data_IF_856639815474
#
_entry.id   IF_856639815474
#
_cell.length_a   1.000
_cell.length_b   1.000
_cell.length_c   1.000
_cell.angle_alpha   90.00
_cell.angle_beta   90.00
_cell.angle_gamma   90.00
#
_symmetry.space_group_name_H-M   'P 1'
#
loop_
_entity.id
_entity.type
_entity.pdbx_description
1 polymer ?
#
# COMPACT_ATOMS: atom_id res chain seq x y z
N UNK A 1 -22.68 11.69 22.62
CA UNK A 1 -22.32 11.34 20.99
C UNK A 1 -21.90 12.92 20.33
N UNK A 2 -20.43 13.67 20.63
CA UNK A 2 -20.42 14.79 19.76
C UNK A 2 -20.53 14.56 18.06
N UNK A 3 -20.85 15.65 17.38
CA UNK A 3 -21.17 15.75 16.33
C UNK A 3 -19.81 16.11 15.74
N UNK A 4 -20.16 14.95 15.46
CA UNK A 4 -18.71 14.68 14.26
C UNK A 4 -19.22 16.03 13.18
N UNK A 5 -18.50 16.93 12.64
CA UNK A 5 -18.90 17.69 11.61
C UNK A 5 -18.81 17.12 10.21
N UNK A 6 -20.24 16.79 9.67
CA UNK A 6 -20.23 15.60 8.61
C UNK A 6 -20.21 17.32 7.76
N UNK A 7 -18.85 16.99 6.99
CA UNK A 7 -18.84 18.03 5.68
C UNK A 7 -19.84 17.39 4.51
N UNK A 8 -20.80 18.68 3.93
CA UNK A 8 -21.33 18.16 3.07
C UNK A 8 -21.01 18.49 1.83
N UNK A 9 -20.86 17.04 1.63
CA UNK A 9 -19.94 16.84 0.05
C UNK A 9 -20.17 18.11 -1.29
N UNK A 10 -19.65 18.95 -0.64
CA UNK A 10 -19.74 20.25 -1.55
C UNK A 10 -18.70 19.67 -3.03
N UNK A 11 -19.90 19.91 -4.49
CA UNK A 11 -18.88 19.87 -5.36
C UNK A 11 -17.56 20.16 -5.77
N UNK A 12 -17.93 21.25 -5.21
CA UNK A 12 -16.47 22.55 -5.42
C UNK A 12 -14.92 21.84 -4.43
N UNK A 13 -15.19 21.40 -3.27
CA UNK A 13 -14.41 20.90 -2.47
C UNK A 13 -13.71 19.08 -3.12
N UNK A 14 -14.76 18.51 -3.43
CA UNK A 14 -14.33 16.89 -4.05
C UNK A 14 -13.86 17.41 -5.61
N UNK A 15 -14.20 18.51 -6.20
CA UNK A 15 -13.52 18.74 -7.55
C UNK A 15 -12.29 19.04 -7.52
N UNK A 16 -11.72 19.76 -6.17
CA UNK A 16 -10.34 20.67 -5.39
C UNK A 16 -9.88 19.39 -5.58
N UNK A 17 -9.94 18.36 -4.45
CA UNK A 17 -9.38 17.00 -3.84
C UNK A 17 -9.42 16.26 -5.42
N UNK A 18 -9.89 15.60 -5.95
CA UNK A 18 -9.61 15.08 -7.08
C UNK A 18 -9.00 15.73 -8.45
N UNK A 19 -8.68 16.91 -8.19
CA UNK A 19 -7.83 17.70 -8.90
C UNK A 19 -6.42 17.35 -8.54
N UNK A 20 -6.64 17.45 -7.10
CA UNK A 20 -4.87 17.60 -6.05
C UNK A 20 -4.50 16.00 -6.31
N UNK A 21 -5.91 15.30 -6.11
CA UNK A 21 -5.08 13.59 -6.43
C UNK A 21 -4.80 13.31 -7.78
N UNK A 22 -5.64 13.47 -8.25
CA UNK A 22 -5.23 13.28 -9.82
C UNK A 22 -4.00 13.65 -10.29
N UNK A 23 -3.74 14.87 -10.38
CA UNK A 23 -2.51 15.78 -10.40
C UNK A 23 -1.18 15.35 -9.54
N UNK A 24 -1.43 14.95 -8.18
CA UNK A 24 -0.11 14.52 -7.58
C UNK A 24 0.52 13.13 -8.13
N UNK A 25 -0.86 12.11 -8.25
CA UNK A 25 -0.61 11.10 -9.09
C UNK A 25 0.33 10.75 -10.25
N UNK A 26 -0.27 11.80 -11.29
CA UNK A 26 0.43 11.77 -12.54
C UNK A 26 1.75 12.76 -12.34
N UNK A 27 1.87 13.64 -11.44
CA UNK A 27 3.61 13.79 -11.08
C UNK A 27 4.09 12.66 -10.42
N UNK A 28 3.61 11.59 -9.70
CA UNK A 28 4.37 10.92 -9.17
C UNK A 28 4.54 9.78 -9.95
N UNK A 29 3.83 9.45 -10.81
CA UNK A 29 4.01 8.70 -11.99
C UNK A 29 4.88 9.01 -12.86
N UNK A 30 4.94 9.95 -13.51
CA UNK A 30 5.88 10.57 -14.67
C UNK A 30 7.36 11.32 -13.76
N UNK A 31 7.61 11.19 -12.64
CA UNK A 31 8.73 11.68 -11.88
C UNK A 31 9.87 10.16 -12.10
N UNK A 32 8.84 8.91 -11.49
CA UNK A 32 9.32 8.07 -11.68
C UNK A 32 9.19 6.92 -12.79
N UNK A 33 8.61 7.51 -13.89
CA UNK A 33 8.86 6.41 -14.83
C UNK A 33 9.96 5.49 -15.52
N UNK A 34 11.02 6.49 -14.78
CA UNK A 34 12.56 6.12 -15.50
C UNK A 34 12.87 4.46 -14.21
N UNK A 35 13.03 3.61 -14.87
CA UNK A 35 13.79 1.97 -14.21
C UNK A 35 14.83 2.42 -13.59
N UNK A 36 15.25 3.96 -13.32
CA UNK A 36 16.69 3.71 -12.65
C UNK A 36 16.41 4.18 -11.59
N UNK A 37 17.75 3.40 -10.74
CA UNK A 37 17.64 3.51 -9.09
C UNK A 37 17.70 4.94 -8.70
N UNK A 38 17.15 5.29 -7.74
CA UNK A 38 16.57 6.56 -6.98
C UNK A 38 17.89 6.60 -6.14
N UNK A 39 18.80 7.84 -6.28
CA UNK A 39 19.92 7.92 -4.98
C UNK A 39 19.09 8.47 -3.64
N UNK A 40 19.59 7.75 -2.43
CA UNK A 40 18.86 8.73 -1.40
C UNK A 40 18.43 10.06 -0.77
N UNK A 41 19.24 10.85 -2.07
CA UNK A 41 18.83 12.33 -1.73
C UNK A 41 17.47 12.70 -2.73
N UNK A 42 17.52 12.34 -3.84
CA UNK A 42 16.37 12.46 -4.55
C UNK A 42 14.98 11.57 -3.70
N UNK A 43 15.03 10.58 -3.26
CA UNK A 43 14.40 9.86 -2.84
C UNK A 43 14.14 10.49 -1.48
N UNK A 44 14.83 11.27 -0.66
CA UNK A 44 14.45 12.40 0.45
C UNK A 44 13.57 13.40 0.13
N UNK A 45 14.09 14.25 -0.84
CA UNK A 45 13.48 15.37 -1.45
C UNK A 45 11.84 14.91 -2.50
N UNK A 46 11.96 13.49 -2.62
CA UNK A 46 10.32 13.83 -3.02
C UNK A 46 9.31 13.13 -2.23
N UNK A 47 10.55 12.04 -0.88
CA UNK A 47 9.53 12.00 -0.25
C UNK A 47 8.87 13.40 0.97
N UNK A 48 10.03 14.06 1.16
CA UNK A 48 9.60 15.80 1.45
C UNK A 48 8.75 16.57 0.99
N UNK A 49 8.87 16.42 -0.39
CA UNK A 49 7.85 17.21 -1.39
C UNK A 49 6.27 16.40 -1.37
N UNK A 50 5.76 15.21 -1.09
CA UNK A 50 5.49 14.84 -0.83
C UNK A 50 4.24 14.94 0.60
N UNK A 51 5.06 14.63 1.32
CA UNK A 51 4.55 15.45 2.64
C UNK A 51 4.24 16.60 2.80
N UNK A 52 4.91 17.65 2.27
CA UNK A 52 4.43 19.00 2.13
C UNK A 52 3.44 19.13 1.05
N UNK A 53 3.30 18.39 0.32
CA UNK A 53 1.48 18.02 -0.84
C UNK A 53 0.55 17.95 -0.12
N UNK A 54 0.68 16.76 0.67
CA UNK A 54 -0.83 16.42 2.28
C UNK A 54 -0.57 17.10 3.09
N UNK A 55 0.32 18.36 3.54
CA UNK A 55 -0.19 18.99 4.48
C UNK A 55 -0.41 20.15 3.95
N UNK A 56 -0.35 20.61 2.39
CA UNK A 56 -1.14 21.86 2.33
C UNK A 56 -2.22 21.14 1.82
N UNK A 57 -3.02 20.05 1.72
CA UNK A 57 -3.91 19.97 1.85
C UNK A 57 -4.99 20.03 2.69
N UNK A 58 -4.31 19.34 4.05
CA UNK A 58 -4.44 20.02 5.23
C UNK A 58 -4.60 21.19 5.63
N UNK A 59 -3.60 21.97 5.07
CA UNK A 59 -4.01 24.30 5.25
C UNK A 59 -5.00 24.25 4.21
N UNK A 60 -5.20 23.62 3.37
CA UNK A 60 -6.81 23.53 2.64
C UNK A 60 -8.25 23.46 3.68
N UNK A 61 -7.99 22.51 4.13
CA UNK A 61 -8.70 21.77 4.77
C UNK A 61 -9.35 22.75 5.95
N UNK A 62 -8.19 23.38 6.81
CA UNK A 62 -8.08 24.33 7.91
C UNK A 62 -8.87 26.05 7.34
N UNK A 63 -8.27 26.13 5.84
CA UNK A 63 -9.06 27.63 5.54
C UNK A 63 -10.67 27.55 5.11
N UNK A 64 -10.94 26.37 4.24
CA UNK A 64 -11.86 25.56 4.22
C UNK A 64 -13.19 25.67 4.29
N UNK A 65 -12.89 25.14 5.56
CA UNK A 65 -13.86 24.01 6.37
C UNK A 65 -13.58 24.96 7.89
N UNK A 66 -12.59 24.10 9.22
CA UNK A 66 -12.36 24.39 10.23
C UNK A 66 -11.19 23.32 10.50
N UNK A 67 -11.07 24.82 12.07
CA UNK A 67 -10.06 23.48 12.86
C UNK A 67 -9.99 22.48 13.01
N UNK A 68 -11.04 22.04 13.40
CA UNK A 68 -11.56 20.79 13.87
C UNK A 68 -11.60 19.85 12.34
N UNK A 69 -11.82 19.91 11.36
CA UNK A 69 -11.93 19.25 9.84
C UNK A 69 -10.33 18.80 10.25
N UNK A 70 -9.24 20.05 9.63
CA UNK A 70 -8.33 20.00 9.68
C UNK A 70 -7.55 18.98 10.59
N UNK A 71 -7.81 19.39 11.84
CA UNK A 71 -7.52 18.47 12.92
C UNK A 71 -7.87 16.27 12.75
N UNK A 72 -8.99 16.37 12.29
CA UNK A 72 -9.19 15.31 11.85
C UNK A 72 -8.62 14.50 10.46
N UNK A 73 -7.90 14.91 9.64
CA UNK A 73 -7.34 15.25 8.77
C UNK A 73 -6.02 14.94 8.55
N UNK A 74 -5.44 15.61 9.33
CA UNK A 74 -4.01 15.43 10.06
C UNK A 74 -3.75 14.29 11.18
N UNK A 75 -4.71 13.89 11.75
CA UNK A 75 -4.73 13.38 12.89
C UNK A 75 -5.02 11.71 11.58
N UNK A 76 -5.52 11.44 10.94
CA UNK A 76 -5.95 10.54 9.74
C UNK A 76 -4.54 10.29 8.69
N UNK A 77 -4.22 11.25 8.53
CA UNK A 77 -2.84 11.63 7.94
C UNK A 77 -1.90 10.92 8.48
N UNK A 78 -1.38 11.53 9.40
CA UNK A 78 -0.48 10.63 10.74
C UNK A 78 -0.59 9.16 10.86
N UNK A 79 -1.59 8.62 11.14
CA UNK A 79 -1.79 7.21 11.09
C UNK A 79 -1.85 6.60 10.22
N UNK A 80 -1.97 7.04 8.78
CA UNK A 80 -2.17 6.10 7.79
C UNK A 80 -0.27 6.42 7.37
N UNK A 81 0.19 7.16 7.30
CA UNK A 81 1.74 7.22 7.20
C UNK A 81 2.63 6.64 8.25
N UNK A 82 2.06 6.21 9.30
CA UNK A 82 2.73 5.55 10.08
C UNK A 82 2.39 3.90 10.19
N UNK A 83 1.28 3.86 9.27
CA UNK A 83 0.69 1.95 8.88
C UNK A 83 1.14 2.11 7.65
N UNK A 84 1.49 2.93 6.56
CA UNK A 84 2.29 2.89 5.17
C UNK A 84 3.34 2.27 5.58
N UNK A 85 4.67 2.73 6.50
CA UNK A 85 5.78 2.63 6.94
C UNK A 85 5.88 0.64 6.93
N UNK A 86 4.69 0.34 7.87
CA UNK A 86 4.93 -1.33 7.91
C UNK A 86 4.44 -1.87 6.89
N UNK A 87 3.74 -1.69 5.81
CA UNK A 87 3.52 -2.30 4.43
C UNK A 87 4.69 -2.46 3.61
N UNK A 88 5.70 -0.97 3.94
CA UNK A 88 6.89 -0.93 2.91
C UNK A 88 7.50 -2.79 3.75
N UNK A 89 7.43 -2.51 4.75
CA UNK A 89 8.59 -3.61 4.90
C UNK A 89 8.04 -5.00 4.53
N UNK A 90 6.83 -5.41 4.60
CA UNK A 90 6.21 -6.59 4.14
C UNK A 90 6.60 -6.70 2.42
N UNK A 91 6.58 -5.08 1.82
CA UNK A 91 6.78 -5.24 0.50
C UNK A 91 8.51 -5.47 -0.16
N UNK A 92 9.37 -4.88 0.71
CA UNK A 92 10.69 -5.09 1.10
C UNK A 92 11.24 -6.70 0.67
N UNK A 93 10.01 -7.20 2.18
CA UNK A 93 10.25 -9.16 2.40
C UNK A 93 9.76 -9.54 0.79
N UNK A 94 8.78 -9.27 -0.06
CA UNK A 94 8.58 -10.03 -1.15
C UNK A 94 9.31 -9.66 -2.29
N UNK A 95 10.03 -8.48 -2.14
CA UNK A 95 11.19 -8.13 -2.88
C UNK A 95 12.30 -9.07 -2.86
N UNK A 96 12.80 -8.95 -1.68
CA UNK A 96 13.84 -9.93 -1.29
C UNK A 96 13.79 -11.40 -1.84
N UNK A 97 12.46 -12.08 -1.56
CA UNK A 97 12.32 -13.35 -1.57
C UNK A 97 12.56 -13.48 -3.41
N UNK A 98 11.27 -12.75 -4.15
CA UNK A 98 11.76 -13.01 -5.63
C UNK A 98 13.14 -12.71 -5.97
N UNK A 99 14.16 -12.24 -5.22
CA UNK A 99 15.30 -11.54 -5.58
C UNK A 99 15.39 -10.39 -6.46
N UNK A 100 13.91 -9.55 -6.52
CA UNK A 100 13.86 -8.20 -7.62
C UNK A 100 14.95 -7.23 -7.23
N UNK A 101 15.37 -7.21 -7.98
CA UNK A 101 16.81 -5.85 -8.35
C UNK A 101 16.36 -4.65 -8.22
N UNK A 102 17.00 -2.89 -7.85
CA UNK A 102 16.28 -2.21 -7.50
C UNK A 102 15.91 -1.48 -9.14
N UNK A 103 16.53 -2.28 -9.98
CA UNK A 103 15.88 -1.58 -11.58
C UNK A 103 14.49 -2.38 -12.13
N UNK A 104 14.11 -3.19 -11.28
CA UNK A 104 12.83 -3.81 -11.66
C UNK A 104 11.47 -3.87 -10.40
N UNK A 105 12.55 -2.67 -9.44
CA UNK A 105 11.09 -2.52 -7.69
C UNK A 105 10.30 -1.40 -8.65
N UNK A 106 10.50 0.13 -9.04
CA UNK A 106 10.14 0.77 -10.06
C UNK A 106 8.37 0.27 -10.48
N UNK A 107 8.62 -0.72 -11.26
CA UNK A 107 7.55 -1.31 -11.58
C UNK A 107 6.65 -1.85 -10.86
N UNK A 108 7.04 -3.15 -10.26
CA UNK A 108 5.63 -3.18 -9.48
C UNK A 108 5.39 -2.00 -8.57
N UNK A 109 6.21 -1.34 -7.68
CA UNK A 109 5.84 -0.30 -6.92
C UNK A 109 5.02 0.50 -7.96
N UNK A 110 4.86 1.12 -8.95
CA UNK A 110 4.12 1.72 -10.20
C UNK A 110 2.58 1.38 -10.26
N UNK A 111 2.57 0.16 -10.59
CA UNK A 111 1.11 -0.97 -10.41
C UNK A 111 0.46 -0.88 -9.41
N UNK A 112 1.17 -1.20 -7.92
CA UNK A 112 0.93 -1.28 -6.75
C UNK A 112 0.25 -0.16 -6.13
N UNK A 113 0.88 1.17 -6.11
CA UNK A 113 0.57 2.65 -6.03
C UNK A 113 -0.43 2.38 -6.90
N UNK A 114 -1.08 1.89 -8.37
CA UNK A 114 -2.40 2.57 -8.82
C UNK A 114 -3.39 1.21 -8.33
N UNK A 115 -3.08 -0.05 -7.80
CA UNK A 115 -3.91 -0.74 -7.38
C UNK A 115 -4.27 -0.48 -6.00
N UNK A 116 -3.14 0.30 -4.93
CA UNK A 116 -3.54 0.66 -3.82
C UNK A 116 -4.86 2.02 -3.90
N UNK A 117 -4.77 3.07 -4.60
CA UNK A 117 -5.83 4.00 -5.02
C UNK A 117 -6.82 2.63 -5.20
N UNK A 118 -7.03 2.16 -5.77
CA UNK A 118 -8.39 1.96 -6.16
C UNK A 118 -9.32 1.28 -5.08
N UNK A 119 -8.25 -0.14 -4.56
CA UNK A 119 -8.70 -0.76 -3.38
C UNK A 119 -9.31 0.03 -2.40
N UNK A 120 -8.11 1.04 -1.88
CA UNK A 120 -8.74 1.88 -0.56
C UNK A 120 -9.93 2.39 -0.92
N UNK A 121 -10.00 3.06 -1.93
CA UNK A 121 -11.51 4.08 -2.60
C UNK A 121 -12.73 2.46 -1.77
N UNK A 122 -12.34 1.41 -2.40
CA UNK A 122 -13.29 0.39 -2.46
C UNK A 122 -13.77 0.33 -1.07
N UNK A 123 -12.25 0.31 0.15
CA UNK A 123 -12.22 0.04 1.23
C UNK A 123 -13.12 0.82 2.15
N UNK A 124 -12.90 2.25 1.58
CA UNK A 124 -13.56 3.47 2.07
C UNK A 124 -14.75 3.69 1.95
N UNK A 125 -15.38 3.17 0.99
CA UNK A 125 -16.69 3.18 0.88
C UNK A 125 -17.54 2.44 1.29
N UNK A 126 -16.76 1.02 1.17
CA UNK A 126 -17.77 -0.05 2.14
C UNK A 126 -17.44 0.27 3.64
N UNK A 127 -16.69 0.64 4.50
CA UNK A 127 -16.27 0.51 5.69
C UNK A 127 -17.08 2.19 6.16
N UNK A 128 -16.95 2.99 5.51
CA UNK A 128 -17.68 3.92 6.27
C UNK A 128 -19.05 3.73 6.08
N UNK A 129 -19.56 3.23 4.99
CA UNK A 129 -21.15 2.63 4.77
C UNK A 129 -21.84 1.76 5.75
N UNK A 130 -20.64 0.58 5.99
CA UNK A 130 -20.90 -0.30 6.99
C UNK A 130 -20.98 0.90 8.54
N UNK A 131 -20.23 1.44 8.79
CA UNK A 131 -19.71 2.03 10.05
C UNK A 131 -21.43 2.95 10.83
N UNK A 132 -21.99 3.56 9.47
CA UNK A 132 -23.24 4.14 9.53
C UNK A 132 -24.64 2.92 10.00
N UNK A 133 -24.23 1.90 9.83
CA UNK A 133 -25.20 0.96 10.50
C UNK A 133 -25.10 0.85 12.19
N UNK A 134 -24.54 1.77 12.40
CA UNK A 134 -24.34 1.72 13.98
C UNK A 134 -23.57 1.17 14.67
N UNK A 135 -23.05 1.07 16.54
CA UNK A 135 -22.06 0.63 17.65
C UNK A 135 -21.65 -0.67 16.95
N UNK A 136 -22.79 -1.54 16.47
CA UNK A 136 -22.11 -2.69 16.34
C UNK A 136 -21.01 -2.75 15.42
N UNK A 137 -20.80 -2.40 14.76
CA UNK A 137 -19.94 -2.49 13.45
C UNK A 137 -18.80 -1.79 13.98
N UNK A 138 -18.58 -0.43 14.76
CA UNK A 138 -18.14 -0.08 15.59
C UNK A 138 -16.97 -1.15 16.58
N UNK A 139 -17.51 -1.57 16.73
CA UNK A 139 -17.32 -3.30 17.74
C UNK A 139 -16.57 -4.06 17.03
N UNK A 140 -17.16 -4.84 15.99
CA UNK A 140 -16.45 -5.37 14.99
C UNK A 140 -14.98 -4.85 14.66
N UNK A 141 -15.05 -3.43 14.25
CA UNK A 141 -13.81 -2.76 13.88
C UNK A 141 -12.88 -2.42 14.71
N UNK A 142 -13.44 -2.23 16.06
CA UNK A 142 -12.33 -2.41 17.27
C UNK A 142 -11.57 -3.69 17.50
N UNK A 143 -12.66 -4.62 17.40
CA UNK A 143 -12.20 -5.83 17.46
C UNK A 143 -10.85 -6.08 16.39
N UNK A 144 -11.38 -6.07 15.32
CA UNK A 144 -10.79 -6.65 14.04
C UNK A 144 -8.90 -5.82 13.96
N UNK A 145 -8.71 -4.44 14.54
CA UNK A 145 -7.94 -3.89 14.49
C UNK A 145 -7.04 -3.98 15.67
N UNK A 146 -7.95 -4.43 16.96
CA UNK A 146 -6.98 -5.32 18.22
C UNK A 146 -6.25 -7.07 17.69
N UNK A 147 -7.14 -7.46 17.18
CA UNK A 147 -6.84 -8.55 16.84
C UNK A 147 -5.72 -8.19 15.74
N UNK A 148 -5.60 -7.76 14.76
CA UNK A 148 -4.50 -7.29 13.81
C UNK A 148 -2.88 -7.30 14.93
N UNK A 149 -3.42 -6.42 15.86
CA UNK A 149 -2.02 -5.81 17.18
C UNK A 149 -1.34 -7.26 17.68
N UNK A 150 -2.80 -8.04 18.25
CA UNK A 150 -1.97 -8.92 18.84
C UNK A 150 -1.45 -9.93 17.85
N UNK A 151 -1.85 -10.09 16.47
CA UNK A 151 -1.47 -11.13 15.57
C UNK A 151 -0.08 -10.59 15.36
N UNK A 152 0.66 -8.86 14.94
CA UNK A 152 1.92 -8.79 14.98
C UNK A 152 2.73 -8.72 16.23
N UNK A 153 2.07 -8.74 17.46
CA UNK A 153 2.69 -9.17 18.53
C UNK A 153 3.28 -11.15 18.69
N UNK A 154 2.76 -11.28 18.06
CA UNK A 154 2.78 -13.10 18.10
C UNK A 154 3.40 -13.36 16.75
N UNK A 155 3.55 -13.11 15.82
CA UNK A 155 4.55 -12.78 14.93
C UNK A 155 6.19 -12.85 14.71
N UNK A 156 6.64 -13.93 15.25
CA UNK A 156 7.99 -14.62 15.85
C UNK A 156 8.54 -14.14 14.56
N UNK A 157 10.10 -13.00 15.07
CA UNK A 157 10.82 -12.54 14.10
C UNK A 157 11.27 -13.97 13.62
N UNK A 158 10.91 -14.35 12.19
CA UNK A 158 11.91 -15.26 11.91
C UNK A 158 12.93 -14.65 10.57
N UNK A 159 14.09 -14.88 11.41
CA UNK A 159 15.20 -13.84 10.48
C UNK A 159 15.75 -14.46 9.86
N UNK A 160 15.21 -15.21 8.83
CA UNK A 160 14.99 -15.96 7.80
C UNK A 160 13.74 -15.07 6.24
N UNK A 161 14.18 -15.33 5.10
CA UNK A 161 13.79 -15.69 3.46
C UNK A 161 12.33 -15.48 4.35
N UNK A 162 11.19 -14.55 4.36
CA UNK A 162 9.50 -15.93 4.48
C UNK A 162 9.40 -16.21 3.01
N UNK A 163 8.93 -17.35 3.28
CA UNK A 163 8.61 -18.14 2.13
C UNK A 163 7.29 -18.03 1.40
N UNK A 164 6.79 -17.11 0.46
CA UNK A 164 5.94 -16.66 -0.29
C UNK A 164 5.39 -17.67 -0.85
N UNK A 165 5.85 -19.21 -0.97
CA UNK A 165 5.10 -19.92 -1.68
C UNK A 165 3.81 -20.73 -1.46
N UNK A 166 3.65 -20.35 -0.02
CA UNK A 166 1.93 -20.26 0.61
C UNK A 166 1.26 -19.35 -0.02
N UNK A 167 1.35 -18.29 0.32
CA UNK A 167 0.68 -17.19 -0.01
C UNK A 167 -0.15 -17.49 -1.08
N UNK A 168 -1.53 -16.79 -0.58
CA UNK A 168 -3.21 -17.34 -1.33
C UNK A 168 -2.27 -16.72 -2.64
N UNK A 169 -2.02 -15.52 -3.09
CA UNK A 169 -1.98 -14.74 -4.26
C UNK A 169 -1.24 -15.78 -4.97
N UNK A 170 0.02 -16.29 -4.66
CA UNK A 170 1.00 -16.76 -4.96
C UNK A 170 0.11 -18.29 -5.58
N UNK A 171 -0.35 -18.69 -4.66
CA UNK A 171 -1.05 -20.31 -5.34
C UNK A 171 -2.47 -19.44 -6.29
N UNK A 172 -3.30 -18.58 -6.40
CA UNK A 172 -4.67 -17.99 -7.09
C UNK A 172 -3.56 -17.94 -8.30
N UNK A 173 -2.48 -17.18 -8.47
CA UNK A 173 -1.93 -16.91 -10.04
C UNK A 173 -1.71 -17.99 -10.65
N UNK A 174 -1.06 -18.99 -9.57
CA UNK A 174 -0.16 -20.46 -10.60
C UNK A 174 -1.71 -21.18 -10.93
N UNK A 175 -2.58 -21.17 -10.57
CA UNK A 175 -3.75 -22.04 -10.69
C UNK A 175 -4.10 -21.53 -11.78
N UNK A 176 -4.24 -20.26 -12.23
CA UNK A 176 -4.77 -18.95 -13.65
C UNK A 176 -4.14 -19.39 -14.49
N UNK A 177 -2.88 -19.40 -14.17
CA UNK A 177 -1.78 -18.87 -15.26
C UNK A 177 -0.47 -19.97 -15.13
N UNK A 178 0.48 -20.31 -16.31
CA UNK A 178 0.95 -20.86 -16.09
C UNK A 178 2.54 -19.71 -15.57
N UNK A 179 3.58 -20.65 -15.03
CA UNK A 179 4.82 -19.70 -14.98
C UNK A 179 5.60 -19.91 -15.46
N UNK A 180 6.67 -18.70 -15.36
CA UNK A 180 7.74 -19.39 -16.55
C UNK A 180 9.07 -18.44 -15.07
N UNK A 181 9.64 -19.17 -14.85
CA UNK A 181 10.54 -19.10 -13.42
C UNK A 181 11.67 -18.12 -13.52
N UNK A 182 12.10 -17.50 -14.88
CA UNK A 182 13.05 -16.93 -14.79
C UNK A 182 12.32 -15.15 -14.97
N UNK A 183 12.93 -13.66 -15.02
CA UNK A 183 12.73 -12.92 -15.03
C UNK A 183 12.73 -12.59 -16.46
N UNK A 184 11.78 -11.67 -17.66
CA UNK A 184 12.37 -11.53 -19.14
C UNK A 184 12.11 -9.76 -19.01
N UNK A 185 13.10 -9.43 -18.68
CA UNK A 185 13.65 -7.78 -18.91
C UNK A 185 11.95 -7.29 -17.54
N UNK A 186 11.57 -6.61 -18.23
CA UNK A 186 10.65 -5.31 -17.43
C UNK A 186 8.94 -6.13 -17.61
N UNK A 187 9.16 -7.69 -18.11
CA UNK A 187 7.34 -8.02 -18.95
C UNK A 187 6.87 -8.48 -17.23
N UNK A 188 5.58 -8.27 -17.18
CA UNK A 188 4.76 -9.34 -16.31
C UNK A 188 4.24 -10.78 -16.85
N UNK A 189 3.73 -10.02 -18.63
CA UNK A 189 3.36 -11.80 -18.96
C UNK A 189 4.49 -11.54 -20.00
N UNK A 190 4.84 -13.16 -20.63
CA UNK A 190 5.40 -13.12 -22.09
C UNK A 190 4.95 -14.34 -22.66
N UNK A 191 4.68 -14.60 -23.67
CA UNK A 191 4.00 -15.22 -25.00
C UNK A 191 5.12 -16.72 -25.04
N UNK A 192 4.31 -17.46 -24.76
CA UNK A 192 4.91 -18.45 -25.38
C UNK A 192 5.73 -18.65 -26.35
N UNK A 193 5.72 -18.35 -27.45
CA UNK A 193 6.74 -18.35 -28.66
C UNK A 193 8.18 -18.06 -27.86
N UNK A 194 8.07 -16.34 -27.26
CA UNK A 194 9.24 -16.15 -26.59
C UNK A 194 9.58 -16.94 -25.15
N UNK A 195 9.30 -17.55 -24.84
CA UNK A 195 9.31 -18.75 -23.65
C UNK A 195 10.18 -19.68 -24.68
N UNK A 196 9.32 -20.29 -25.46
CA UNK A 196 10.32 -21.53 -26.52
C UNK A 196 11.36 -21.58 -27.39
N UNK A 197 11.39 -19.90 -27.52
CA UNK A 197 13.29 -19.34 -27.60
C UNK A 197 14.14 -19.59 -26.44
N UNK A 198 13.59 -18.78 -25.15
CA UNK A 198 14.58 -18.75 -24.68
C UNK A 198 14.55 -20.49 -23.73
N UNK A 199 13.92 -21.17 -24.11
CA UNK A 199 14.26 -22.83 -23.61
C UNK A 199 15.23 -23.62 -24.43
N UNK A 200 15.30 -22.63 -25.27
CA UNK A 200 16.16 -23.63 -26.92
C UNK A 200 18.06 -22.85 -26.45
N UNK A 201 17.73 -22.06 -25.33
CA UNK A 201 19.43 -21.42 -25.00
C UNK A 201 20.38 -22.65 -24.32
N UNK A 202 21.28 -23.16 -23.75
CA UNK A 202 21.77 -23.35 -23.20
C UNK A 202 22.16 -23.60 -21.69
N UNK A 203 21.61 -22.03 -21.66
CA UNK A 203 21.72 -22.21 -20.08
C UNK A 203 20.26 -22.50 -19.45
N UNK A 204 19.26 -22.66 -20.60
CA UNK A 204 17.77 -22.32 -19.60
C UNK A 204 17.31 -24.20 -20.23
N UNK A 205 18.31 -25.02 -20.54
CA UNK A 205 17.51 -26.49 -20.40
C UNK A 205 17.21 -27.07 -19.70
N UNK A 206 17.56 -26.55 -18.11
CA UNK A 206 17.07 -27.49 -17.03
C UNK A 206 15.91 -26.68 -16.81
N UNK A 207 14.65 -25.97 -17.04
CA UNK A 207 14.18 -25.37 -17.07
C UNK A 207 12.84 -26.28 -17.48
N UNK A 208 11.98 -26.86 -16.60
CA UNK A 208 10.46 -27.58 -16.37
C UNK A 208 9.19 -27.07 -16.29
N UNK A 209 9.01 -26.40 -17.66
CA UNK A 209 7.22 -26.16 -17.36
C UNK A 209 6.15 -26.56 -16.97
N UNK A 210 5.57 -26.87 -15.99
CA UNK A 210 4.90 -27.33 -15.12
C UNK A 210 3.82 -27.54 -15.66
N UNK A 211 3.16 -26.21 -16.86
CA UNK A 211 1.88 -26.17 -17.42
C UNK A 211 2.30 -25.42 -18.51
N UNK A 212 1.48 -25.82 -19.91
CA UNK A 212 1.60 -25.14 -21.25
C UNK A 212 0.35 -24.25 -20.60
N UNK A 213 0.81 -23.06 -21.87
CA UNK A 213 -0.10 -22.34 -22.04
C UNK A 213 0.14 -21.24 -23.55
N UNK A 214 -0.24 -19.99 -23.17
CA UNK A 214 -0.33 -19.34 -24.54
C UNK A 214 0.59 -18.27 -24.18
N UNK A 215 0.39 -17.77 -22.81
CA UNK A 215 1.31 -16.14 -22.06
C UNK A 215 1.59 -17.58 -20.87
N UNK A 216 2.59 -16.75 -20.49
CA UNK A 216 3.20 -17.76 -18.66
C UNK A 216 3.64 -15.58 -17.99
N UNK A 217 3.26 -15.91 -16.79
CA UNK A 217 3.34 -14.99 -16.25
C UNK A 217 4.54 -15.16 -15.07
N UNK A 218 5.70 -14.28 -15.47
CA UNK A 218 6.64 -14.05 -14.74
C UNK A 218 6.74 -13.78 -13.14
N UNK A 219 8.16 -13.94 -12.62
CA UNK A 219 7.54 -13.66 -11.35
C UNK A 219 7.73 -12.28 -11.10
N UNK A 220 7.98 -11.22 -12.07
CA UNK A 220 7.72 -9.79 -11.92
C UNK A 220 6.18 -9.60 -11.17
N UNK A 221 5.41 -10.08 -12.07
CA UNK A 221 4.15 -9.98 -12.05
C UNK A 221 3.17 -11.64 -10.91
N UNK A 222 3.95 -12.35 -10.45
CA UNK A 222 3.72 -12.82 -9.08
C UNK A 222 4.05 -11.52 -7.51
N UNK A 223 5.24 -11.14 -7.72
CA UNK A 223 5.72 -9.95 -6.68
C UNK A 223 4.24 -8.75 -6.69
N UNK A 224 4.07 -8.52 -8.12
CA UNK A 224 2.96 -7.65 -7.99
C UNK A 224 1.90 -8.28 -7.23
N UNK A 225 1.41 -9.53 -7.98
CA UNK A 225 -0.40 -9.97 -6.99
C UNK A 225 0.01 -10.00 -5.74
N UNK A 226 1.12 -10.79 -5.10
CA UNK A 226 1.59 -10.55 -3.33
C UNK A 226 1.62 -8.83 -2.74
N UNK A 227 2.28 -8.12 -3.82
CA UNK A 227 2.29 -6.58 -3.08
C UNK A 227 0.86 -6.47 -3.02
N UNK A 228 -0.25 -6.13 -4.18
CA UNK A 228 -1.42 -6.10 -4.14
C UNK A 228 -2.47 -6.82 -2.53
N UNK A 229 -2.05 -8.24 -2.59
CA UNK A 229 -2.97 -8.75 -2.03
C UNK A 229 -2.81 -8.38 -0.65
N UNK A 230 -1.26 -8.32 -0.20
CA UNK A 230 -0.71 -7.94 0.93
C UNK A 230 -1.32 -6.26 1.20
N UNK A 231 -1.27 -5.37 0.30
CA UNK A 231 -2.11 -3.99 0.39
C UNK A 231 -3.41 -4.18 0.96
N UNK A 232 -4.04 -4.96 0.16
CA UNK A 232 -5.39 -5.01 0.43
C UNK A 232 -5.72 -5.88 1.94
N UNK A 233 -5.05 -6.72 2.51
CA UNK A 233 -4.92 -7.67 3.64
C UNK A 233 -4.86 -6.15 4.94
N UNK A 234 -4.20 -5.68 4.78
CA UNK A 234 -3.60 -3.98 5.47
C UNK A 234 -4.69 -3.28 5.41
N UNK A 235 -4.94 -3.12 4.57
CA UNK A 235 -6.26 -1.82 4.64
C UNK A 235 -7.72 -2.45 5.23
N UNK A 236 -7.56 -3.85 5.59
CA UNK A 236 -9.13 -4.26 6.68
C UNK A 236 -8.21 -3.27 8.24
N UNK A 237 -7.05 -3.17 8.39
CA UNK A 237 -6.50 -2.73 9.66
C UNK A 237 -6.36 -1.03 9.52
N UNK A 238 -5.91 -0.56 8.59
CA UNK A 238 -5.71 0.74 8.11
C UNK A 238 -7.16 1.67 7.99
N UNK A 239 -8.21 0.99 7.19
CA UNK A 239 -9.14 1.71 6.86
C UNK A 239 -10.22 1.71 8.19
N UNK A 240 -10.43 0.73 8.78
CA UNK A 240 -11.20 0.75 10.20
C UNK A 240 -10.37 1.65 11.07
N UNK A 241 -9.01 1.85 11.35
CA UNK A 241 -8.35 2.85 12.35
C UNK A 241 -8.81 4.05 11.86
N UNK A 242 -8.22 4.75 10.44
CA UNK A 242 -8.70 6.27 10.14
C UNK A 242 -10.09 6.54 9.97
N UNK A 243 -11.09 5.54 9.85
CA UNK A 243 -12.55 5.78 10.01
C UNK A 243 -12.70 5.88 11.83
N UNK A 244 -11.92 5.67 12.55
CA UNK A 244 -11.74 6.05 13.88
C UNK A 244 -11.64 6.94 14.42
N UNK A 245 -10.84 7.49 13.61
CA UNK A 245 -10.74 9.08 13.77
C UNK A 245 -11.50 9.92 12.79
N UNK A 246 -11.82 9.54 12.13
CA UNK A 246 -13.25 10.72 11.53
C UNK A 246 -14.24 9.67 10.98
N UNK A 247 -15.67 9.91 10.89
CA UNK A 247 -16.41 9.04 10.00
C UNK A 247 -16.65 9.73 9.09
N UNK A 248 -16.45 10.40 8.44
CA UNK A 248 -16.56 11.29 7.00
C UNK A 248 -15.70 10.89 5.96
N UNK A 249 -16.23 10.04 4.88
CA UNK A 249 -15.84 9.18 3.56
C UNK A 249 -14.80 10.37 3.24
N UNK A 250 -14.81 11.57 2.80
CA UNK A 250 -13.93 12.53 2.29
C UNK A 250 -12.68 12.97 2.91
N UNK A 251 -12.93 13.02 4.82
CA UNK A 251 -11.21 13.16 5.09
C UNK A 251 -10.67 12.26 5.13
N UNK A 252 -11.80 10.69 5.47
CA UNK A 252 -10.84 9.49 5.24
C UNK A 252 -10.00 9.65 4.29
N UNK A 253 -11.21 9.41 3.15
CA UNK A 253 -10.50 9.12 1.63
C UNK A 253 -9.04 9.83 1.42
N UNK A 254 -9.13 11.11 1.64
CA UNK A 254 -8.55 12.45 1.02
C UNK A 254 -6.95 11.84 1.78
N UNK A 255 -7.38 12.20 3.36
CA UNK A 255 -5.89 11.29 4.22
C UNK A 255 -4.86 10.80 3.55
N UNK A 256 -5.79 9.19 3.35
CA UNK A 256 -5.47 7.74 2.73
C UNK A 256 -4.67 8.33 1.24
N UNK A 257 -5.16 8.76 0.83
CA UNK A 257 -4.86 9.43 -1.09
C UNK A 257 -3.47 10.04 -0.60
N UNK A 258 -3.41 10.71 0.49
CA UNK A 258 -2.44 11.61 -0.01
C UNK A 258 -1.03 11.07 0.81
N UNK A 259 -1.48 9.96 1.78
CA UNK A 259 -0.63 9.10 2.68
C UNK A 259 0.09 8.11 1.41
N UNK A 260 -0.39 7.75 0.96
CA UNK A 260 -0.20 6.98 -0.91
C UNK A 260 1.29 7.40 -1.26
N UNK A 261 0.65 8.75 -1.55
CA UNK A 261 1.48 9.95 -2.63
C UNK A 261 2.75 9.53 -2.62
N UNK A 262 3.86 9.35 -2.82
CA UNK A 262 5.19 9.37 -1.83
C UNK A 262 5.84 7.75 -1.15
N UNK A 263 4.56 7.06 -1.56
CA UNK A 263 5.26 5.41 -1.13
C UNK A 263 6.57 5.10 -1.65
N UNK A 264 6.59 5.39 -3.00
CA UNK A 264 7.50 4.77 -3.63
C UNK A 264 9.30 5.74 -3.26
N UNK A 265 8.87 6.83 -3.07
CA UNK A 265 10.07 7.57 -2.46
C UNK A 265 10.90 6.85 -0.55
N UNK A 266 9.16 6.74 -0.28
CA UNK A 266 9.59 6.33 0.78
C UNK A 266 9.99 4.71 1.09
N UNK A 267 9.93 3.63 0.18
CA UNK A 267 10.34 2.58 -0.19
C UNK A 267 11.78 2.52 -0.04
N UNK A 268 12.79 3.47 -1.08
CA UNK A 268 13.87 3.69 -1.39
C UNK A 268 14.38 4.27 0.00
N UNK A 269 13.92 5.29 1.00
CA UNK A 269 14.27 5.78 2.04
C UNK A 269 14.61 4.72 3.21
N UNK A 270 13.63 3.75 3.33
CA UNK A 270 13.48 2.56 4.26
C UNK A 270 14.46 1.43 3.57
N UNK A 271 14.81 1.23 2.17
CA UNK A 271 15.53 0.16 1.91
C UNK A 271 16.32 0.77 2.32
N UNK A 272 17.22 1.75 2.05
CA UNK A 272 18.77 2.64 2.61
C UNK A 272 18.87 3.00 4.30
N UNK A 273 17.58 2.36 4.98
CA UNK A 273 17.86 2.65 6.63
C UNK A 273 17.46 1.57 7.10
N UNK A 274 16.64 0.31 6.58
CA UNK A 274 16.12 -0.83 6.82
C UNK A 274 17.18 -1.56 8.09
N UNK A 275 18.45 -0.95 8.44
CA UNK A 275 19.18 -2.10 9.54
C UNK A 275 19.57 -0.78 10.85
N UNK A 276 18.33 0.28 10.60
CA UNK A 276 18.16 1.75 11.67
C UNK A 276 16.91 1.35 12.26
N UNK A 277 16.13 1.04 11.57
CA UNK A 277 14.47 1.14 11.82
C UNK A 277 13.95 0.13 12.74
N UNK A 278 14.65 -0.41 13.45
CA UNK A 278 14.45 -2.22 14.50
C UNK A 278 13.49 -1.86 15.49
N UNK A 279 12.87 -0.78 15.96
CA UNK A 279 11.56 -0.26 16.69
C UNK A 279 10.50 0.30 16.18
N UNK A 280 10.39 -0.22 15.32
CA UNK A 280 9.51 0.86 14.16
C UNK A 280 8.31 -0.15 14.20
N UNK A 281 7.83 -1.12 13.94
CA UNK A 281 7.37 -2.45 14.30
C UNK A 281 6.45 -2.15 15.32
N UNK A 282 7.35 -1.96 16.15
CA UNK A 282 6.99 -1.85 18.20
C UNK A 282 5.78 -0.50 18.52
N UNK A 283 6.22 0.28 17.75
CA UNK A 283 5.37 1.77 17.75
C UNK A 283 4.32 1.46 16.95
N UNK A 284 4.52 1.28 15.73
CA UNK A 284 3.14 0.61 14.72
C UNK A 284 1.92 -0.28 15.66
N UNK A 285 2.36 -1.05 16.42
CA UNK A 285 1.87 -2.02 17.49
C UNK A 285 0.73 -1.46 18.58
N UNK A 286 1.61 -0.29 19.13
CA UNK A 286 1.00 0.61 20.36
C UNK A 286 -0.23 1.41 19.81
N UNK A 287 0.20 2.06 18.44
CA UNK A 287 -0.85 2.69 17.78
C UNK A 287 -1.75 1.84 17.24
N UNK A 288 -1.62 0.55 16.83
CA UNK A 288 -2.57 0.32 16.57
C UNK A 288 -3.98 -0.37 18.00
N UNK A 289 -2.90 -0.40 19.15
CA UNK A 289 -3.86 -0.70 20.21
C UNK A 289 -4.83 0.32 20.77
N UNK A 290 -3.62 1.91 20.48
CA UNK A 290 -4.48 2.88 20.84
C UNK A 290 -5.72 3.21 20.11
N UNK A 291 -5.51 2.98 18.86
CA UNK A 291 -6.75 3.32 17.83
C UNK A 291 -7.88 1.81 18.24
N UNK A 292 -7.92 1.04 18.57
CA UNK A 292 -8.99 -0.42 18.90
C UNK A 292 -9.36 0.32 20.26
N UNK A 293 -8.56 0.75 21.08
CA UNK A 293 -9.38 1.14 22.31
C UNK A 293 -10.24 2.70 21.75
N UNK A 294 -9.83 3.19 21.42
CA UNK A 294 -11.10 4.52 20.44
C UNK A 294 -11.85 4.68 20.36
N UNK A 295 -11.93 3.32 19.46
CA UNK A 295 -12.93 2.30 18.63
C UNK A 295 -14.11 2.60 19.81
N UNK A 296 -13.60 2.00 21.28
CA UNK A 296 -15.02 1.44 22.04
C UNK A 296 -15.13 2.12 22.89
N UNK A 297 -14.11 3.18 23.61
CA UNK A 297 -14.56 4.32 24.49
C UNK A 297 -15.46 5.14 23.91
#
# INVERSE_FOLDING_TARGET
MENTPHIGLETESIAIFTLFAIAGLLIDLWAHRADKPISLKAATFWSLFWVAVGASFGGFMYIHFSPEVASLYFAGYAFEMALSVDNLFAIMAVFAWFGIKSGFTHRVLYWGVLGAVVFRLIFVLIGTGLFSLGAYVEFVFAFMVALSAVLMINKKDNDGMSDFSNHPAYKFVKFFVPLYPKLVGHNFFVSNAHVQEELKKEENKHIVLKRKGLVYATPLFLCLAIVETSDVMFAFDSVPAVIAVSKDPFIVYSCMIFAILGLRSMYFILDALRNALIYLEKAVIVLLFFVAFKLVA
#
